data_IF_220766546239
#
_entry.id   IF_220766546239
#
_cell.length_a   1.000
_cell.length_b   1.000
_cell.length_c   1.000
_cell.angle_alpha   90.00
_cell.angle_beta   90.00
_cell.angle_gamma   90.00
#
_symmetry.space_group_name_H-M   'P 1'
#
loop_
_entity.id
_entity.type
_entity.pdbx_description
1 polymer ?
#
# COMPACT_ATOMS: atom_id res chain seq x y z
N UNK A 1 -11.75 -20.35 10.51
CA UNK A 1 -12.07 -19.21 10.04
C UNK A 1 -10.73 -18.05 10.57
N UNK A 2 -10.20 -18.07 11.67
CA UNK A 2 -9.45 -17.50 12.90
C UNK A 2 -7.97 -17.83 12.19
N UNK A 3 -7.81 -18.80 11.43
CA UNK A 3 -5.70 -19.27 10.92
C UNK A 3 -5.58 -18.46 10.32
N UNK A 4 -6.02 -18.49 8.90
CA UNK A 4 -6.14 -18.00 8.02
C UNK A 4 -5.42 -16.43 8.42
N UNK A 5 -6.61 -15.21 9.04
CA UNK A 5 -6.64 -13.98 9.06
C UNK A 5 -5.52 -13.77 9.95
N UNK A 6 -4.73 -14.71 11.21
CA UNK A 6 -3.29 -15.14 11.70
C UNK A 6 -2.10 -14.52 11.16
N UNK A 7 -2.10 -15.44 9.51
CA UNK A 7 -1.24 -15.48 9.26
C UNK A 7 -1.09 -15.09 7.93
N UNK A 8 -2.04 -13.93 7.13
CA UNK A 8 -1.80 -12.85 6.35
C UNK A 8 -1.14 -11.79 7.47
N UNK A 9 -1.36 -11.50 8.66
CA UNK A 9 -1.26 -10.44 9.82
C UNK A 9 0.63 -10.64 10.20
N UNK A 10 1.07 -11.88 10.53
CA UNK A 10 2.02 -12.48 10.74
C UNK A 10 3.19 -12.31 9.33
N UNK A 11 2.80 -12.54 8.01
CA UNK A 11 3.52 -12.23 6.91
C UNK A 11 3.68 -10.82 6.54
N UNK A 12 2.57 -9.55 7.06
CA UNK A 12 2.43 -8.49 6.98
C UNK A 12 3.52 -8.16 7.80
N UNK A 13 3.56 -8.17 8.77
CA UNK A 13 4.27 -7.86 9.97
C UNK A 13 5.78 -8.16 9.68
N UNK A 14 6.05 -9.65 9.21
CA UNK A 14 7.11 -9.76 9.21
C UNK A 14 7.93 -9.08 7.98
N UNK A 15 6.75 -8.99 6.74
CA UNK A 15 7.80 -8.42 5.55
C UNK A 15 8.34 -6.66 5.75
N UNK A 16 7.44 -6.48 6.81
CA UNK A 16 7.72 -4.83 7.49
C UNK A 16 8.89 -5.04 8.16
N UNK A 17 9.45 -5.79 9.54
CA UNK A 17 10.30 -6.07 10.27
C UNK A 17 11.85 -6.41 9.37
N UNK A 18 11.27 -6.61 8.03
CA UNK A 18 12.81 -7.05 7.17
C UNK A 18 13.21 -6.14 5.96
N UNK A 19 12.06 -5.05 5.95
CA UNK A 19 12.17 -3.82 5.33
C UNK A 19 12.57 -2.75 5.93
N UNK A 20 12.22 -3.17 7.21
CA UNK A 20 12.23 -1.62 8.51
C UNK A 20 14.15 -1.45 8.82
N UNK A 21 14.46 -2.86 8.22
CA UNK A 21 16.04 -2.62 9.12
C UNK A 21 17.36 -1.70 7.80
N UNK A 22 16.58 -1.47 6.97
CA UNK A 22 17.40 -0.19 5.68
C UNK A 22 17.31 1.19 6.54
N UNK A 23 16.84 1.86 6.86
CA UNK A 23 16.59 2.89 7.74
C UNK A 23 15.85 3.77 8.61
N UNK A 24 15.82 3.35 9.83
CA UNK A 24 15.15 4.03 10.55
C UNK A 24 15.56 5.55 11.24
N UNK A 25 14.62 5.99 11.57
CA UNK A 25 15.07 7.53 12.48
C UNK A 25 13.41 7.35 13.47
N UNK A 26 13.88 7.64 14.78
CA UNK A 26 13.13 8.10 16.22
C UNK A 26 12.83 9.34 16.27
N UNK A 27 11.14 9.62 16.64
CA UNK A 27 10.90 10.59 17.19
C UNK A 27 10.13 10.91 18.47
N UNK A 28 10.79 11.63 19.46
CA UNK A 28 9.98 11.26 20.44
C UNK A 28 9.07 12.69 21.07
N UNK A 29 7.91 12.51 21.18
CA UNK A 29 6.49 13.34 21.43
C UNK A 29 6.52 13.27 22.68
N UNK A 30 6.43 14.19 23.60
CA UNK A 30 5.51 14.29 24.64
C UNK A 30 4.25 14.59 24.72
N UNK A 31 3.18 13.82 24.94
CA UNK A 31 2.41 13.65 25.09
C UNK A 31 1.26 13.19 26.53
N UNK A 32 0.86 14.49 27.05
CA UNK A 32 0.57 14.20 28.27
C UNK A 32 1.67 13.97 29.88
N UNK A 33 2.63 14.33 29.54
CA UNK A 33 3.58 13.56 30.55
C UNK A 33 4.48 12.67 30.39
N UNK A 34 4.09 11.83 29.36
CA UNK A 34 4.13 10.47 28.88
C UNK A 34 5.60 10.67 27.52
N UNK A 35 6.47 10.07 27.29
CA UNK A 35 7.36 10.26 26.37
C UNK A 35 6.84 9.18 25.90
N UNK A 36 6.37 9.64 24.50
CA UNK A 36 5.73 8.38 23.02
C UNK A 36 6.80 8.52 21.68
N UNK A 37 7.44 7.12 21.66
CA UNK A 37 8.26 6.90 20.85
C UNK A 37 8.08 6.97 19.28
N UNK A 38 7.95 7.47 18.61
CA UNK A 38 7.35 6.89 17.43
C UNK A 38 8.62 6.75 16.36
N UNK A 39 8.58 5.50 15.31
CA UNK A 39 9.54 5.04 14.78
C UNK A 39 9.07 5.10 13.37
N UNK A 40 10.08 5.88 12.23
CA UNK A 40 10.12 5.84 11.19
C UNK A 40 10.46 5.67 10.56
N UNK A 41 10.18 5.21 9.14
CA UNK A 41 10.98 4.65 7.82
C UNK A 41 11.48 5.35 6.91
N UNK A 42 12.61 5.28 6.16
CA UNK A 42 12.66 5.91 5.36
C UNK A 42 13.21 4.52 4.41
N UNK A 43 13.00 4.99 2.83
CA UNK A 43 12.95 3.83 2.23
C UNK A 43 14.17 4.38 1.76
N UNK A 44 14.99 3.46 1.09
CA UNK A 44 16.70 3.43 0.16
C UNK A 44 16.61 4.42 -1.36
N UNK A 45 17.66 4.87 -1.44
CA UNK A 45 17.13 6.31 -2.44
C UNK A 45 17.90 5.59 -4.41
N UNK A 46 18.15 3.97 -4.25
CA UNK A 46 18.25 3.74 -5.56
C UNK A 46 16.87 3.83 -5.96
N UNK A 47 16.73 4.30 -7.63
CA UNK A 47 15.77 4.28 -8.67
C UNK A 47 16.18 2.74 -9.22
N UNK A 48 15.31 1.88 -9.16
CA UNK A 48 15.47 0.56 -9.51
C UNK A 48 15.38 -0.50 -8.14
N UNK A 49 14.90 -0.29 -7.34
CA UNK A 49 14.83 -1.35 -6.03
C UNK A 49 13.42 -1.76 -5.95
N UNK A 50 13.56 -2.53 -5.97
CA UNK A 50 11.92 -4.05 -5.94
C UNK A 50 12.01 -4.58 -5.27
N UNK A 51 10.64 -5.27 -4.83
CA UNK A 51 10.30 -6.69 -4.02
C UNK A 51 9.37 -6.98 -4.34
N UNK A 52 9.12 -8.39 -4.19
CA UNK A 52 8.03 -9.03 -4.44
C UNK A 52 7.00 -9.41 -2.91
N UNK A 53 5.65 -9.75 -3.16
CA UNK A 53 4.83 -10.24 -1.96
C UNK A 53 4.11 -11.56 -2.41
N UNK A 54 4.57 -12.43 -1.98
CA UNK A 54 3.63 -13.50 -2.34
C UNK A 54 2.77 -13.77 -1.63
N UNK A 55 1.32 -13.51 -3.00
CA UNK A 55 -0.07 -14.11 -2.48
C UNK A 55 -0.62 -15.33 -1.73
N UNK A 56 -0.75 -15.83 -0.87
CA UNK A 56 -1.24 -16.92 -0.60
C UNK A 56 -2.54 -17.19 -0.14
N UNK A 57 -3.40 -17.76 -0.64
CA UNK A 57 -5.00 -18.15 0.22
C UNK A 57 -5.31 -19.33 1.17
N UNK A 58 -3.78 -20.40 1.61
CA UNK A 58 -3.28 -21.35 1.99
C UNK A 58 -1.90 -21.60 1.80
N UNK A 59 -1.62 -22.51 2.78
CA UNK A 59 -0.34 -23.06 3.09
C UNK A 59 0.38 -23.58 1.86
N UNK A 60 -1.03 -24.21 1.19
CA UNK A 60 -0.75 -25.06 -0.23
C UNK A 60 -0.90 -24.34 -1.77
N UNK A 61 -1.62 -23.30 -1.32
CA UNK A 61 -1.81 -22.17 -2.90
C UNK A 61 -0.64 -22.09 -2.97
N UNK A 62 -0.50 -22.43 -4.73
CA UNK A 62 0.59 -21.48 -5.55
C UNK A 62 0.77 -19.94 -5.09
N UNK A 63 2.13 -19.57 -4.82
CA UNK A 63 1.82 -17.89 -5.07
C UNK A 63 1.58 -17.04 -5.90
N UNK A 64 0.98 -15.99 -5.24
CA UNK A 64 0.72 -14.68 -6.66
C UNK A 64 2.02 -14.31 -6.25
N UNK A 65 2.95 -13.61 -7.15
CA UNK A 65 3.75 -12.60 -7.10
C UNK A 65 3.14 -11.29 -7.43
N UNK A 66 3.34 -10.12 -6.52
CA UNK A 66 3.01 -8.83 -5.97
C UNK A 66 3.82 -8.53 -6.26
N UNK A 67 4.36 -7.16 -7.61
CA UNK A 67 5.75 -6.34 -7.66
C UNK A 67 5.14 -5.51 -6.41
N UNK A 68 6.23 -4.77 -5.88
CA UNK A 68 5.96 -3.48 -5.27
C UNK A 68 7.51 -2.68 -5.67
N UNK A 69 7.43 -1.25 -5.89
CA UNK A 69 8.88 -0.21 -5.67
C UNK A 69 8.97 -0.19 -4.46
N UNK A 70 10.01 -0.62 -4.30
CA UNK A 70 10.95 0.05 -2.80
C UNK A 70 11.01 1.61 -2.42
N UNK A 71 10.83 1.79 -3.79
CA UNK A 71 11.78 3.41 -3.20
C UNK A 71 10.01 4.29 -2.59
N UNK A 72 9.22 3.74 -3.17
CA UNK A 72 7.83 4.90 -2.93
C UNK A 72 6.59 3.27 -2.16
N UNK A 73 6.67 2.30 -2.43
CA UNK A 73 5.85 0.87 -2.26
C UNK A 73 4.99 1.24 -2.78
N UNK A 74 4.60 1.78 -3.97
CA UNK A 74 3.49 1.89 -4.81
C UNK A 74 3.88 0.03 -5.42
N UNK A 75 2.35 -0.79 -5.77
CA UNK A 75 2.21 -1.63 -6.11
C UNK A 75 2.66 -1.43 -7.87
N UNK A 76 3.18 -1.87 -8.79
CA UNK A 76 3.71 -1.80 -9.90
C UNK A 76 3.16 -3.01 -10.75
N UNK A 77 2.15 -4.40 -10.09
CA UNK A 77 2.13 -5.04 -11.08
C UNK A 77 2.05 -6.43 -10.42
N UNK A 78 1.34 -7.40 -10.89
CA UNK A 78 1.44 -8.59 -10.62
C UNK A 78 1.83 -9.62 -11.80
N UNK A 79 2.39 -10.60 -11.15
CA UNK A 79 2.60 -11.90 -12.16
C UNK A 79 1.76 -13.19 -12.54
N UNK A 80 0.90 -13.13 -13.63
CA UNK A 80 0.15 -13.84 -13.71
C UNK A 80 0.63 -15.00 -15.39
N UNK A 81 0.96 -16.56 -15.35
CA UNK A 81 0.98 -16.94 -16.57
C UNK A 81 2.83 -16.85 -16.76
N UNK A 82 3.71 -16.76 -15.91
CA UNK A 82 4.81 -16.51 -15.47
C UNK A 82 5.40 -15.18 -16.99
N UNK A 83 4.47 -13.73 -16.97
CA UNK A 83 4.72 -12.56 -17.64
C UNK A 83 3.90 -11.69 -16.29
N UNK A 84 4.68 -10.60 -16.38
CA UNK A 84 4.80 -9.12 -15.15
C UNK A 84 3.49 -8.48 -16.33
N UNK A 85 2.12 -8.43 -15.56
CA UNK A 85 1.36 -7.65 -15.77
C UNK A 85 1.52 -6.34 -14.85
N UNK A 86 2.26 -5.06 -16.10
CA UNK A 86 2.42 -3.65 -14.77
C UNK A 86 1.40 -2.94 -14.96
N UNK A 87 1.11 -1.55 -14.34
CA UNK A 87 0.16 -0.43 -14.81
C UNK A 87 0.92 -0.01 -15.67
N UNK A 88 0.42 1.27 -15.81
CA UNK A 88 0.85 1.81 -17.68
C UNK A 88 1.69 2.48 -17.04
N UNK A 89 1.66 3.34 -15.62
CA UNK A 89 2.54 4.27 -15.29
C UNK A 89 3.45 3.48 -14.42
N UNK A 90 3.65 2.21 -14.46
CA UNK A 90 4.70 1.52 -13.48
C UNK A 90 5.94 1.78 -14.30
N UNK A 91 6.96 2.47 -13.03
CA UNK A 91 8.38 3.02 -13.67
C UNK A 91 9.28 1.42 -12.95
N UNK A 92 10.07 0.85 -14.15
CA UNK A 92 10.96 -0.31 -13.94
C UNK A 92 12.32 0.52 -14.30
N UNK A 93 12.27 1.59 -14.53
CA UNK A 93 13.83 1.90 -14.21
C UNK A 93 14.77 1.22 -13.60
N UNK A 94 15.94 0.77 -13.83
CA UNK A 94 16.67 0.03 -13.59
C UNK A 94 16.62 -1.16 -12.36
N UNK A 95 15.70 -1.97 -13.16
CA UNK A 95 14.77 -3.29 -12.80
C UNK A 95 15.45 -4.54 -13.70
N UNK A 96 16.40 -3.86 -14.49
CA UNK A 96 16.80 -4.64 -15.86
C UNK A 96 15.70 -5.24 -16.90
N UNK A 97 14.48 -5.14 -16.21
CA UNK A 97 13.41 -5.24 -17.24
C UNK A 97 12.86 -4.17 -18.10
N UNK A 98 13.57 -2.37 -18.10
CA UNK A 98 13.26 -1.64 -18.70
C UNK A 98 14.30 -2.02 -20.02
N UNK A 99 15.41 -2.99 -20.00
CA UNK A 99 16.19 -3.26 -21.19
C UNK A 99 15.04 -3.83 -22.46
N UNK A 100 15.46 -3.66 -23.82
CA UNK A 100 14.77 -4.25 -24.82
C UNK A 100 14.51 -5.62 -25.12
N UNK A 101 15.90 -5.77 -24.66
CA UNK A 101 15.80 -7.64 -24.12
C UNK A 101 14.85 -8.48 -23.40
N UNK A 102 14.51 -7.95 -22.82
CA UNK A 102 13.55 -8.49 -21.41
C UNK A 102 12.24 -7.47 -21.78
N UNK A 103 11.96 -6.93 -22.74
CA UNK A 103 10.23 -6.67 -22.86
C UNK A 103 9.22 -7.93 -23.08
N UNK A 104 9.34 -9.08 -23.45
CA UNK A 104 9.52 -10.21 -23.45
C UNK A 104 8.48 -10.82 -22.16
N UNK A 105 9.11 -10.34 -21.13
CA UNK A 105 9.06 -10.91 -19.84
C UNK A 105 7.70 -9.83 -19.00
N UNK A 106 7.12 -9.13 -19.63
CA UNK A 106 6.10 -8.19 -18.78
C UNK A 106 5.22 -7.37 -20.05
N UNK A 107 3.94 -7.18 -19.44
CA UNK A 107 2.74 -6.70 -20.97
C UNK A 107 2.18 -5.41 -19.54
N UNK A 108 1.76 -4.47 -20.30
CA UNK A 108 1.09 -3.08 -19.34
C UNK A 108 -0.30 -4.13 -19.22
N UNK A 109 -0.70 -3.37 -18.49
CA UNK A 109 -2.42 -3.57 -18.03
C UNK A 109 -3.45 -2.76 -18.95
N UNK A 110 -3.13 -2.00 -19.46
CA UNK A 110 -3.87 -0.74 -20.07
C UNK A 110 -4.28 0.16 -18.89
N UNK A 111 -4.41 0.41 -17.84
CA UNK A 111 -4.78 0.94 -16.54
C UNK A 111 -3.35 1.77 -15.96
N UNK A 112 -3.62 2.79 -14.97
CA UNK A 112 -2.87 3.26 -14.34
C UNK A 112 -2.82 2.84 -12.98
N UNK A 113 -1.21 2.96 -12.01
CA UNK A 113 -1.58 2.63 -10.48
C UNK A 113 -2.04 3.52 -9.83
N UNK A 114 -2.20 4.95 -10.03
CA UNK A 114 -2.52 5.91 -9.09
C UNK A 114 -4.26 5.59 -8.85
N UNK A 115 -4.88 6.27 -7.57
CA UNK A 115 -6.48 6.32 -7.81
C UNK A 115 -7.18 7.04 -8.73
N UNK A 116 -8.11 6.24 -9.34
CA UNK A 116 -9.21 7.02 -9.87
C UNK A 116 -10.50 6.91 -10.01
N UNK A 117 -11.10 7.38 -10.80
CA UNK A 117 -12.99 7.42 -10.39
C UNK A 117 -13.01 7.45 -8.89
N UNK A 118 -14.05 6.98 -9.21
CA UNK A 118 -15.18 6.82 -7.46
C UNK A 118 -14.80 5.62 -6.67
N UNK A 119 -13.56 5.62 -6.49
CA UNK A 119 -13.08 3.42 -6.44
C UNK A 119 -12.89 3.74 -4.56
N UNK A 120 -12.70 5.31 -3.84
CA UNK A 120 -12.82 4.63 -2.64
C UNK A 120 -14.41 4.65 -2.09
N UNK A 121 -15.07 4.77 -2.98
CA UNK A 121 -16.63 4.81 -2.41
C UNK A 121 -17.12 3.24 -2.99
N UNK A 122 -16.62 3.05 -4.09
CA UNK A 122 -17.35 1.86 -5.02
C UNK A 122 -16.53 0.51 -4.33
N UNK A 123 -15.15 0.26 -4.14
CA UNK A 123 -14.78 -0.84 -3.94
C UNK A 123 -14.94 -1.26 -2.47
N UNK A 124 -15.71 -2.38 -2.14
CA UNK A 124 -16.05 -2.97 -0.65
C UNK A 124 -14.27 -3.30 -0.49
N UNK A 125 -14.58 -3.62 1.00
CA UNK A 125 -13.33 -4.12 1.70
C UNK A 125 -13.95 -5.55 2.90
N UNK A 126 -13.63 -6.14 2.97
CA UNK A 126 -13.98 -7.17 3.87
C UNK A 126 -13.50 -8.49 3.34
N UNK A 127 -13.25 -9.72 4.20
CA UNK A 127 -12.63 -10.88 4.25
C UNK A 127 -12.94 -11.69 2.85
N UNK A 128 -13.82 -11.63 3.04
CA UNK A 128 -14.21 -12.22 1.02
C UNK A 128 -13.46 -11.95 0.40
N UNK A 129 -13.89 -9.94 0.13
CA UNK A 129 -13.47 -9.06 -0.94
C UNK A 129 -11.65 -9.50 -1.10
N UNK A 130 -11.21 -9.35 0.38
CA UNK A 130 -9.76 -10.13 0.23
C UNK A 130 -9.11 -11.41 -0.32
N UNK A 131 -10.15 -12.40 -0.02
CA UNK A 131 -9.86 -13.37 -0.43
C UNK A 131 -10.26 -13.75 -1.93
N UNK A 132 -10.99 -13.09 -2.34
CA UNK A 132 -11.11 -12.86 -3.94
C UNK A 132 -10.41 -12.05 -4.74
N UNK A 133 -9.83 -11.68 -4.12
CA UNK A 133 -8.16 -10.88 -4.73
C UNK A 133 -6.91 -11.81 -5.43
N UNK A 134 -7.03 -12.76 -4.55
CA UNK A 134 -6.46 -13.88 -5.24
C UNK A 134 -6.84 -15.21 -6.53
N UNK A 135 -8.41 -15.35 -6.61
CA UNK A 135 -8.92 -15.85 -7.35
C UNK A 135 -8.87 -14.95 -8.78
N UNK A 136 -8.81 -13.73 -8.50
CA UNK A 136 -9.48 -12.91 -9.35
C UNK A 136 -8.18 -12.52 -9.92
N UNK A 137 -6.99 -12.51 -9.98
CA UNK A 137 -5.89 -12.06 -10.57
C UNK A 137 -5.06 -13.54 -11.00
N UNK A 138 -5.31 -14.67 -10.45
CA UNK A 138 -4.76 -15.90 -10.55
C UNK A 138 -5.66 -16.50 -11.82
N UNK A 139 -6.67 -16.33 -11.56
CA UNK A 139 -7.21 -16.51 -12.89
C UNK A 139 -8.08 -14.74 -14.00
N UNK A 140 -6.51 -14.09 -13.97
CA UNK A 140 -6.38 -13.13 -14.87
C UNK A 140 -7.17 -12.95 -16.60
N UNK A 141 -6.10 -13.44 -16.93
CA UNK A 141 -6.57 -14.40 -18.47
C UNK A 141 -8.23 -14.29 -18.20
N UNK A 142 -8.85 -15.43 -17.55
CA UNK A 142 -10.29 -15.91 -17.66
C UNK A 142 -11.20 -14.74 -17.64
N UNK A 143 -10.67 -13.82 -16.58
CA UNK A 143 -11.54 -12.27 -16.22
C UNK A 143 -11.34 -11.38 -17.41
N UNK A 144 -10.26 -11.07 -18.12
CA UNK A 144 -9.80 -10.24 -19.17
C UNK A 144 -11.07 -10.80 -20.31
N UNK A 145 -10.74 -12.01 -20.90
CA UNK A 145 -12.03 -12.73 -21.39
C UNK A 145 -13.21 -12.32 -21.50
N UNK A 146 -13.65 -12.53 -20.33
CA UNK A 146 -14.85 -12.11 -19.80
C UNK A 146 -15.43 -11.25 -19.73
N UNK A 147 -14.77 -9.88 -20.19
CA UNK A 147 -14.61 -8.52 -20.09
C UNK A 147 -14.61 -7.63 -18.71
N UNK A 148 -14.34 -8.59 -17.51
CA UNK A 148 -14.66 -8.33 -16.19
C UNK A 148 -13.49 -7.64 -15.74
N UNK A 149 -13.03 -6.19 -16.67
CA UNK A 149 -12.33 -4.95 -15.85
C UNK A 149 -12.05 -4.81 -14.65
N UNK A 150 -13.28 -4.57 -14.18
CA UNK A 150 -14.05 -3.83 -12.94
C UNK A 150 -13.49 -4.52 -11.49
N UNK A 151 -14.04 -5.89 -11.82
CA UNK A 151 -13.52 -6.42 -11.13
C UNK A 151 -11.88 -6.61 -10.61
N UNK A 152 -10.80 -6.79 -11.65
CA UNK A 152 -9.41 -6.99 -11.91
C UNK A 152 -9.00 -5.03 -10.90
N UNK A 153 -9.65 -4.10 -11.47
CA UNK A 153 -9.24 -2.65 -10.59
C UNK A 153 -9.73 -2.90 -9.46
N UNK A 154 -11.06 -3.72 -8.72
CA UNK A 154 -11.20 -3.57 -7.37
C UNK A 154 -10.42 -4.34 -6.76
N UNK A 155 -9.75 -5.44 -7.45
CA UNK A 155 -8.97 -6.62 -6.84
C UNK A 155 -7.49 -6.11 -6.46
N UNK A 156 -6.99 -4.99 -7.81
CA UNK A 156 -5.47 -4.19 -7.54
C UNK A 156 -5.97 -2.81 -6.51
N UNK A 157 -7.07 -2.43 -6.13
CA UNK A 157 -7.18 -1.32 -5.35
C UNK A 157 -7.18 -1.60 -3.94
N UNK A 158 -7.70 -3.16 -3.98
CA UNK A 158 -7.88 -3.79 -2.53
C UNK A 158 -6.80 -4.21 -2.11
N UNK A 159 -5.53 -4.61 -3.08
CA UNK A 159 -4.02 -4.43 -2.83
C UNK A 159 -3.62 -3.57 -2.00
N UNK A 160 -3.18 -2.30 -3.24
CA UNK A 160 -2.88 -1.38 -2.49
C UNK A 160 -3.41 -0.63 -1.36
N UNK A 161 -5.09 -0.81 -1.40
CA UNK A 161 -5.28 -0.51 0.46
C UNK A 161 -5.04 -1.19 1.53
N UNK A 162 -4.84 -2.74 1.49
CA UNK A 162 -4.62 -3.51 2.30
C UNK A 162 -3.16 -4.01 2.79
N UNK A 163 -1.96 -3.62 1.50
CA UNK A 163 -0.76 -3.96 1.66
C UNK A 163 -0.11 -2.50 1.60
N UNK A 164 0.28 -1.27 0.76
CA UNK A 164 1.01 -0.26 0.80
C UNK A 164 0.29 0.87 1.68
N UNK A 165 -0.83 1.13 1.91
CA UNK A 165 -1.78 1.82 2.75
C UNK A 165 -1.83 1.59 4.08
N UNK A 166 -1.30 0.54 4.31
CA UNK A 166 -1.09 -0.36 5.81
C UNK A 166 0.26 -0.04 6.45
N UNK A 167 0.79 -0.47 5.37
CA UNK A 167 2.68 0.17 5.54
C UNK A 167 3.12 1.92 5.58
N UNK A 168 2.04 2.35 5.04
CA UNK A 168 2.32 3.96 5.19
C UNK A 168 1.47 4.66 6.33
N UNK A 169 0.29 3.81 6.46
CA UNK A 169 -0.76 4.97 7.57
C UNK A 169 -1.10 3.47 9.15
N UNK A 170 -0.59 3.81 10.09
CA UNK A 170 -1.10 2.93 11.31
C UNK A 170 -2.33 3.29 11.46
N UNK A 171 -2.99 4.27 11.59
CA UNK A 171 -4.54 4.12 12.15
C UNK A 171 -5.67 3.68 10.67
N UNK A 172 -4.92 3.29 9.55
CA UNK A 172 -5.51 2.40 8.55
C UNK A 172 -5.68 1.51 8.81
N UNK A 173 -4.41 1.18 8.97
CA UNK A 173 -3.79 -0.26 9.61
C UNK A 173 -4.38 -0.84 10.63
N UNK A 174 -4.76 -0.10 11.63
CA UNK A 174 -5.37 -0.35 13.23
C UNK A 174 -7.13 -0.57 12.52
N UNK A 175 -7.46 0.47 11.88
CA UNK A 175 -8.85 0.08 11.23
C UNK A 175 -9.41 -0.74 10.09
N UNK A 176 -8.24 -1.81 9.19
CA UNK A 176 -8.23 -2.48 8.72
C UNK A 176 -8.32 -3.80 9.87
N UNK A 177 -6.99 -3.82 10.83
CA UNK A 177 -7.32 -5.19 11.85
C UNK A 177 -8.52 -5.26 12.68
N UNK A 178 -9.31 -3.97 13.22
CA UNK A 178 -10.73 -3.95 13.71
C UNK A 178 -11.54 -4.68 12.89
N UNK A 179 -11.57 -4.18 11.47
CA UNK A 179 -12.82 -4.68 10.12
C UNK A 179 -12.25 -5.98 10.25
N UNK A 180 -11.30 -6.69 10.52
CA UNK A 180 -11.35 -7.79 10.01
C UNK A 180 -11.09 -8.88 11.05
N UNK A 181 -10.85 -8.40 12.49
CA UNK A 181 -11.10 -9.64 14.12
C UNK A 181 -12.11 -9.37 14.50
N UNK A 182 -13.12 -8.03 14.30
CA UNK A 182 -14.31 -8.12 15.18
C UNK A 182 -15.46 -8.16 14.11
N UNK A 183 -15.46 -7.71 12.72
CA UNK A 183 -16.72 -7.79 12.52
C UNK A 183 -16.65 -9.37 11.18
N UNK A 184 -17.10 -10.36 11.57
CA UNK A 184 -17.62 -11.55 11.06
C UNK A 184 -18.77 -11.58 10.08
N UNK A 185 -19.95 -10.50 10.20
CA UNK A 185 -20.59 -9.97 9.54
C UNK A 185 -20.86 -8.65 9.03
N UNK A 186 -20.45 -9.30 7.36
CA UNK A 186 -20.69 -7.92 6.49
C UNK A 186 -21.29 -6.75 6.46
N UNK A 187 -20.36 -6.07 7.10
CA UNK A 187 -20.10 -4.26 6.67
C UNK A 187 -19.38 -4.38 5.50
N UNK A 188 -19.89 -4.13 4.36
CA UNK A 188 -19.06 -3.84 3.16
C UNK A 188 -18.59 -2.35 3.54
N UNK A 189 -17.46 -2.45 4.05
CA UNK A 189 -16.63 -0.92 4.26
C UNK A 189 -15.98 -0.39 3.23
N UNK A 190 -15.88 1.28 2.79
CA UNK A 190 -15.56 1.40 2.01
C UNK A 190 -14.29 2.92 2.48
N UNK A 191 -13.57 2.68 2.29
CA UNK A 191 -12.27 4.07 2.55
C UNK A 191 -13.01 5.21 3.05
N UNK A 192 -13.99 5.61 1.86
CA UNK A 192 -14.33 7.06 1.96
C UNK A 192 -15.58 7.41 3.37
N UNK A 193 -15.42 6.21 3.19
CA UNK A 193 -17.33 5.56 4.78
C UNK A 193 -17.03 5.94 5.81
N UNK A 194 -15.71 5.74 6.24
CA UNK A 194 -14.99 5.91 7.35
C UNK A 194 -14.54 7.19 8.12
N UNK A 195 -15.09 6.77 9.30
CA UNK A 195 -15.12 8.13 9.96
C UNK A 195 -14.09 9.14 10.17
N UNK A 196 -12.67 8.49 9.57
CA UNK A 196 -11.16 9.11 9.52
C UNK A 196 -10.76 9.69 8.46
N UNK A 197 -11.92 9.86 7.90
CA UNK A 197 -11.36 10.36 6.00
C UNK A 197 -10.12 9.62 5.56
N UNK A 198 -9.99 8.35 5.25
CA UNK A 198 -9.02 8.11 4.69
C UNK A 198 -8.29 8.18 3.55
N UNK A 199 -9.54 8.71 2.42
CA UNK A 199 -9.19 8.75 1.08
C UNK A 199 -7.60 10.11 0.96
N UNK A 200 -8.56 11.25 1.87
CA UNK A 200 -7.64 12.31 1.67
C UNK A 200 -6.42 12.46 2.05
N UNK A 201 -5.64 11.33 3.23
CA UNK A 201 -4.87 11.22 3.87
C UNK A 201 -3.95 10.31 2.72
N UNK A 202 -4.35 9.03 1.77
CA UNK A 202 -3.81 8.30 1.01
C UNK A 202 -3.42 9.04 -0.27
N UNK A 203 -4.11 10.28 -0.35
CA UNK A 203 -3.89 10.96 -1.69
C UNK A 203 -2.99 12.16 -1.29
N UNK A 204 -2.85 12.71 -0.43
CA UNK A 204 -1.62 13.45 -0.04
C UNK A 204 -0.42 12.47 0.59
N UNK A 205 -0.34 11.59 0.61
CA UNK A 205 1.12 10.84 1.00
C UNK A 205 2.51 12.27 0.86
N UNK A 206 2.85 12.00 -0.61
CA UNK A 206 4.06 12.93 -0.96
C UNK A 206 3.67 14.09 0.30
N UNK A 207 2.59 14.62 -0.22
CA UNK A 207 2.68 16.31 0.70
C UNK A 207 3.21 15.49 2.23
N UNK A 208 2.23 15.07 2.51
CA UNK A 208 2.81 14.49 4.11
C UNK A 208 4.27 14.33 4.62
N UNK A 209 4.53 13.50 3.22
CA UNK A 209 6.16 13.29 3.55
C UNK A 209 7.14 14.47 3.76
N UNK A 210 6.40 15.37 2.75
CA UNK A 210 7.74 16.84 2.43
C UNK A 210 7.70 17.70 3.72
N UNK A 211 6.28 17.81 4.23
CA UNK A 211 6.08 18.15 5.72
C UNK A 211 6.61 17.49 6.75
N UNK A 212 6.63 16.30 7.09
CA UNK A 212 7.37 15.37 8.21
C UNK A 212 8.76 16.38 8.27
N UNK A 213 9.01 15.74 6.65
CA UNK A 213 10.49 15.86 6.59
C UNK A 213 10.99 17.60 6.81
N UNK A 214 10.35 18.40 6.50
CA UNK A 214 10.68 19.92 6.67
C UNK A 214 11.06 19.71 8.34
N UNK A 215 10.24 19.14 9.19
CA UNK A 215 10.21 19.04 10.86
C UNK A 215 9.53 20.30 11.30
N UNK A 216 9.40 20.30 12.19
CA UNK A 216 8.83 21.25 13.40
C UNK A 216 8.15 22.80 13.03
N UNK A 217 9.65 23.18 13.04
CA UNK A 217 9.72 24.98 12.55
C UNK A 217 9.56 25.34 11.34
N UNK A 218 9.45 24.60 10.59
CA UNK A 218 8.62 24.47 8.77
C UNK A 218 7.50 24.56 8.59
N UNK A 219 6.60 23.92 9.83
CA UNK A 219 5.51 23.06 9.79
C UNK A 219 4.42 24.26 9.73
N UNK A 220 3.98 24.56 8.33
CA UNK A 220 2.90 25.54 7.91
C UNK A 220 1.35 24.59 7.81
N UNK A 221 0.19 25.29 8.32
CA UNK A 221 -1.18 24.81 8.61
C UNK A 221 -1.57 23.49 7.38
N UNK A 222 -2.01 22.99 7.51
CA UNK A 222 -2.47 22.02 6.20
C UNK A 222 -3.51 21.83 5.86
N UNK A 223 -4.08 22.92 5.63
CA UNK A 223 -5.32 23.35 5.37
C UNK A 223 -6.23 22.28 4.58
N UNK A 224 -5.43 21.15 3.51
CA UNK A 224 -6.32 20.38 2.87
C UNK A 224 -6.47 18.75 3.83
N UNK A 225 -5.99 19.13 4.85
CA UNK A 225 -6.00 17.64 5.84
C UNK A 225 -6.73 18.13 6.80
N UNK A 226 -8.48 17.93 6.99
CA UNK A 226 -8.74 18.70 8.59
C UNK A 226 -8.12 17.34 9.34
N UNK A 227 -8.36 18.09 10.44
CA UNK A 227 -7.12 17.34 11.88
C UNK A 227 -5.86 17.46 11.84
N UNK A 228 -5.32 17.79 10.96
CA UNK A 228 -3.52 18.15 11.32
C UNK A 228 -3.43 19.24 10.83
N UNK A 229 -3.94 19.58 12.01
CA UNK A 229 -3.05 21.43 12.03
C UNK A 229 -1.79 21.78 12.47
N UNK A 230 -1.31 20.53 13.27
CA UNK A 230 0.23 20.46 13.66
C UNK A 230 0.78 19.80 13.28
N UNK A 231 2.27 19.66 13.59
CA UNK A 231 3.07 18.64 13.40
C UNK A 231 2.85 17.64 14.14
N UNK A 232 3.19 17.54 15.31
CA UNK A 232 2.36 16.74 16.28
C UNK A 232 1.60 15.49 15.84
N UNK A 233 0.36 16.56 15.10
CA UNK A 233 -0.95 15.50 14.78
C UNK A 233 -0.54 14.62 13.74
N UNK A 234 0.13 15.26 12.32
CA UNK A 234 0.78 14.67 11.46
C UNK A 234 1.90 13.42 11.89
N UNK A 235 2.93 13.35 12.30
CA UNK A 235 3.52 12.41 13.04
C UNK A 235 2.93 11.29 13.52
N UNK A 236 2.16 10.71 14.23
CA UNK A 236 1.65 9.58 14.33
C UNK A 236 0.64 9.09 13.35
N UNK A 237 0.36 10.31 12.08
CA UNK A 237 -0.66 9.30 11.04
C UNK A 237 0.41 8.60 10.46
N UNK A 238 1.67 9.05 10.03
CA UNK A 238 2.46 8.11 8.88
C UNK A 238 3.51 7.30 9.76
N UNK A 239 3.93 6.18 9.34
CA UNK A 239 5.19 5.38 9.27
C UNK A 239 6.29 5.35 8.36
N UNK A 240 6.05 5.05 7.04
CA UNK A 240 6.82 5.54 5.88
C UNK A 240 6.93 6.99 5.32
N UNK A 241 7.94 7.14 5.07
CA UNK A 241 8.06 8.57 4.23
C UNK A 241 8.65 8.17 2.80
N UNK A 242 8.21 8.86 1.70
CA UNK A 242 9.08 9.01 1.01
C UNK A 242 10.29 9.82 0.79
N UNK A 243 11.58 10.05 0.74
CA UNK A 243 12.80 11.07 0.64
C UNK A 243 12.65 11.59 -0.85
N UNK A 244 12.33 12.80 -0.75
CA UNK A 244 12.78 13.77 -2.25
C UNK A 244 13.91 13.36 -2.83
N UNK A 245 14.39 12.88 -4.14
CA UNK A 245 15.53 13.00 -4.79
C UNK A 245 16.08 13.33 -5.15
N UNK A 246 17.26 14.01 -4.50
CA UNK A 246 18.31 14.83 -4.85
C UNK A 246 18.86 14.84 -5.76
N UNK A 247 18.45 14.79 -6.97
CA UNK A 247 19.67 15.23 -8.09
C UNK A 247 21.32 15.56 -7.59
N UNK A 248 21.76 14.89 -7.28
CA UNK A 248 23.72 15.48 -7.32
C UNK A 248 23.91 15.25 -8.40
#
# INVERSE_FOLDING_TARGET
MLRGHREVFQFLKKELEEMVAAGTFVVNINEDGEEKIFQFHLLPQQAGSFFKVNLKISRGSRPLPLLFSLHNLYLLGFEHANLWHVFDDADLSGSGHDLEGNRQFWVKLGIKGRYHDNVFNRVKLGIREIHSIYHILSGYSECKAQGKHAEVDAALFRVIVVLPETWRFPRWRACLYRTFMYAPRVVDRRPAQEDDEYEPLFKMWKNICIRVLAGADEFHRFGALAGYNEYAQLLPAVSTLIRRQIHL
#
